data_IF_946316084026
#
_entry.id   IF_946316084026
#
_cell.length_a   1.000
_cell.length_b   1.000
_cell.length_c   1.000
_cell.angle_alpha   90.00
_cell.angle_beta   90.00
_cell.angle_gamma   90.00
#
_symmetry.space_group_name_H-M   'P 1'
#
loop_
_entity.id
_entity.type
_entity.pdbx_description
1 polymer ?
#
# COMPACT_ATOMS: atom_id res chain seq x y z
N UNK A 1 -1.93 -5.36 47.64
CA UNK A 1 -2.36 -4.22 46.99
C UNK A 1 -1.61 -3.37 46.58
N UNK A 2 -0.11 -3.18 46.83
CA UNK A 2 0.72 -2.28 45.62
C UNK A 2 0.59 -2.67 44.16
N UNK A 3 0.95 -3.52 44.03
CA UNK A 3 0.34 -4.20 42.40
C UNK A 3 -1.00 -3.64 41.75
N UNK A 4 -1.95 -3.53 42.41
CA UNK A 4 -3.34 -2.55 42.33
C UNK A 4 -3.10 -1.11 42.08
N UNK A 5 -2.50 -0.79 43.02
CA UNK A 5 -2.18 1.09 42.98
C UNK A 5 -1.51 1.25 42.14
N UNK A 6 -0.29 0.63 41.58
CA UNK A 6 0.52 0.83 40.41
C UNK A 6 -0.34 0.72 38.87
N UNK A 7 -1.09 -0.38 38.98
CA UNK A 7 -1.60 -0.21 37.75
C UNK A 7 -2.83 1.22 37.83
N UNK A 8 -3.68 1.20 38.80
CA UNK A 8 -4.41 2.37 38.96
C UNK A 8 -4.01 3.59 38.75
N UNK A 9 -2.91 4.29 38.61
CA UNK A 9 -1.81 5.13 38.89
C UNK A 9 -1.14 5.77 36.65
N UNK A 10 -0.81 4.23 36.69
CA UNK A 10 -0.32 3.78 35.61
C UNK A 10 -1.58 3.87 34.29
N UNK A 11 -2.46 3.59 34.41
CA UNK A 11 -4.17 3.62 33.71
C UNK A 11 -4.62 5.48 33.48
N UNK A 12 -4.74 6.20 35.15
CA UNK A 12 -4.68 7.38 34.84
C UNK A 12 -3.56 8.11 34.39
N UNK A 13 -2.28 7.97 34.10
CA UNK A 13 -1.38 8.60 33.52
C UNK A 13 -1.17 8.49 31.71
N UNK A 14 -2.06 7.19 31.78
CA UNK A 14 -1.98 7.29 29.87
C UNK A 14 -2.52 7.78 29.20
N UNK A 15 -3.82 8.83 29.15
CA UNK A 15 -3.85 10.32 28.63
C UNK A 15 -3.14 10.91 28.80
N UNK A 16 -2.20 11.42 29.84
CA UNK A 16 -0.86 12.35 30.15
C UNK A 16 -0.55 12.25 28.97
N UNK A 17 0.41 11.03 29.56
CA UNK A 17 1.51 10.01 28.20
C UNK A 17 1.40 10.34 27.23
N UNK A 18 -0.17 9.90 26.22
CA UNK A 18 -0.54 10.07 25.22
C UNK A 18 -0.44 11.59 24.72
N UNK A 19 -0.87 12.43 25.47
CA UNK A 19 -1.26 14.06 24.78
C UNK A 19 0.42 14.48 24.66
N UNK A 20 1.18 14.38 26.05
CA UNK A 20 2.33 14.58 25.84
C UNK A 20 3.34 14.08 24.28
N UNK A 21 3.27 12.80 24.00
CA UNK A 21 3.90 12.73 22.78
C UNK A 21 3.31 13.37 21.80
N UNK A 22 1.96 13.33 21.44
CA UNK A 22 1.33 13.39 20.48
C UNK A 22 1.61 14.93 20.34
N UNK A 23 1.50 15.86 21.14
CA UNK A 23 1.80 17.39 21.41
C UNK A 23 3.19 17.89 20.84
N UNK A 24 4.19 17.18 21.62
CA UNK A 24 5.36 17.14 21.17
C UNK A 24 5.70 16.56 19.84
N UNK A 25 5.33 15.67 18.90
CA UNK A 25 5.55 14.80 17.90
C UNK A 25 4.84 16.35 16.82
N UNK A 26 3.70 16.68 17.20
CA UNK A 26 3.01 17.82 16.64
C UNK A 26 3.83 18.77 16.38
N UNK A 27 3.81 19.53 17.58
CA UNK A 27 5.32 20.47 17.55
C UNK A 27 6.24 20.55 17.09
N UNK A 28 7.00 19.80 16.93
CA UNK A 28 7.57 19.16 16.02
C UNK A 28 7.59 19.63 14.52
N UNK A 29 6.78 18.50 14.41
CA UNK A 29 6.13 19.24 12.89
C UNK A 29 6.48 20.13 12.50
N UNK A 30 5.53 21.03 12.85
CA UNK A 30 5.15 22.59 12.90
C UNK A 30 5.98 23.37 12.47
N UNK A 31 7.22 23.07 13.87
CA UNK A 31 8.37 23.78 13.84
C UNK A 31 9.41 23.13 12.13
N UNK A 32 9.16 22.15 11.78
CA UNK A 32 9.63 21.64 10.85
C UNK A 32 9.73 22.13 9.66
N UNK A 33 8.36 22.02 9.66
CA UNK A 33 7.93 22.93 7.74
C UNK A 33 8.07 23.97 8.16
N UNK A 34 8.18 24.94 9.65
CA UNK A 34 8.25 26.55 9.39
C UNK A 34 9.67 26.85 8.72
N UNK A 35 10.20 26.04 9.27
CA UNK A 35 11.81 26.31 9.86
C UNK A 35 12.29 26.14 8.28
N UNK A 36 11.89 25.05 7.58
CA UNK A 36 12.01 24.73 6.20
C UNK A 36 11.07 24.59 5.00
N UNK A 37 10.91 25.89 4.70
CA UNK A 37 9.33 25.74 3.61
C UNK A 37 9.75 25.47 2.39
N UNK A 38 8.83 24.52 1.69
CA UNK A 38 9.18 23.82 0.23
C UNK A 38 8.87 25.14 -0.74
N UNK A 39 10.35 25.14 -1.23
CA UNK A 39 10.23 26.01 -2.61
C UNK A 39 8.77 25.38 -3.20
N UNK A 40 8.03 26.18 -3.50
CA UNK A 40 7.07 26.03 -4.77
C UNK A 40 7.41 26.38 -5.96
N UNK A 41 8.64 26.78 -6.35
CA UNK A 41 8.87 26.87 -7.72
C UNK A 41 9.11 25.89 -8.69
N UNK A 42 9.42 24.49 -8.35
CA UNK A 42 9.23 23.37 -9.71
C UNK A 42 7.64 22.05 -9.57
N UNK A 43 7.23 22.48 -8.68
CA UNK A 43 5.83 21.10 -9.13
C UNK A 43 4.46 21.48 -9.87
N UNK A 44 5.28 21.09 -11.33
CA UNK A 44 3.72 20.94 -12.17
C UNK A 44 2.80 20.22 -11.34
N UNK A 45 1.54 21.13 -11.10
CA UNK A 45 0.69 20.60 -10.74
C UNK A 45 -0.43 19.58 -11.83
N UNK A 46 -0.12 18.64 -11.23
CA UNK A 46 -1.03 17.14 -12.19
C UNK A 46 -1.91 16.84 -11.26
N UNK A 47 -3.29 16.24 -11.66
CA UNK A 47 -4.13 15.93 -10.80
C UNK A 47 -4.11 14.61 -10.63
N UNK A 48 -4.98 13.73 -9.32
CA UNK A 48 -4.63 12.65 -8.92
C UNK A 48 -3.35 12.28 -8.02
N UNK A 49 -2.05 12.41 -8.39
CA UNK A 49 -0.73 11.85 -7.86
C UNK A 49 -0.37 13.29 -7.12
N UNK A 50 -0.60 14.27 -7.01
CA UNK A 50 0.00 15.23 -6.21
C UNK A 50 -1.12 15.98 -5.19
N UNK A 51 -2.26 14.96 -5.10
CA UNK A 51 -3.05 15.28 -3.76
C UNK A 51 -2.91 14.45 -2.38
N UNK A 52 -2.22 15.57 -1.65
CA UNK A 52 -1.95 14.86 -0.46
C UNK A 52 -2.44 13.88 0.01
N UNK A 53 -2.02 12.65 0.65
CA UNK A 53 -2.50 11.31 1.25
C UNK A 53 -1.56 10.51 2.46
N UNK A 54 -2.62 9.38 2.82
CA UNK A 54 -2.15 8.37 3.58
C UNK A 54 -1.70 7.15 3.14
N UNK A 55 -0.43 6.78 3.39
CA UNK A 55 -0.33 5.36 3.18
C UNK A 55 -0.43 4.53 4.72
N UNK A 56 -1.29 3.70 4.99
CA UNK A 56 -1.23 2.38 6.02
C UNK A 56 -0.21 2.01 5.69
N UNK A 57 0.82 1.33 6.62
CA UNK A 57 1.62 0.76 6.37
C UNK A 57 1.95 -0.57 7.39
N UNK A 58 1.26 -2.00 7.39
CA UNK A 58 0.97 -2.72 7.94
C UNK A 58 2.68 -3.63 7.99
N UNK A 59 3.25 -3.64 9.16
CA UNK A 59 4.27 -4.79 9.59
C UNK A 59 3.89 -6.36 10.49
N UNK A 60 5.02 -6.95 10.10
CA UNK A 60 4.83 -8.16 10.91
C UNK A 60 4.07 -9.43 9.74
N UNK A 61 4.36 -10.18 9.03
CA UNK A 61 3.14 -10.96 8.30
C UNK A 61 2.66 -11.90 8.87
N UNK A 62 3.57 -12.52 10.28
CA UNK A 62 3.02 -13.58 10.84
C UNK A 62 1.43 -12.95 11.57
N UNK A 63 1.00 -11.75 11.41
CA UNK A 63 -0.39 -11.30 11.66
C UNK A 63 -1.48 -11.16 10.19
N UNK A 64 -0.73 -11.96 9.12
CA UNK A 64 -1.43 -12.08 7.75
C UNK A 64 -3.24 -12.41 8.23
N UNK A 65 -2.97 -13.24 9.21
CA UNK A 65 -4.49 -13.50 9.18
C UNK A 65 -5.47 -12.42 9.81
N UNK A 66 -5.08 -11.59 10.38
CA UNK A 66 -5.48 -10.29 10.62
C UNK A 66 -5.72 -9.46 10.03
N UNK A 67 -4.98 -9.23 9.08
CA UNK A 67 -5.09 -8.24 7.51
C UNK A 67 -6.27 -8.54 6.63
N UNK A 68 -6.24 -10.29 6.42
CA UNK A 68 -7.19 -10.55 5.55
C UNK A 68 -8.18 -10.83 6.43
N UNK A 69 -8.67 -11.01 7.46
CA UNK A 69 -10.25 -11.17 8.42
C UNK A 69 -10.30 -10.13 8.11
N UNK A 70 -9.88 -9.25 8.94
CA UNK A 70 -10.28 -7.79 9.18
C UNK A 70 -9.88 -6.68 8.17
N UNK A 71 -9.14 -6.94 7.57
CA UNK A 71 -8.32 -5.55 7.16
C UNK A 71 -9.23 -5.59 5.27
N UNK A 72 -9.03 -6.89 4.52
CA UNK A 72 -9.24 -7.56 3.25
C UNK A 72 -10.54 -6.32 2.78
N UNK A 73 -12.08 -6.55 3.12
CA UNK A 73 -13.06 -6.45 3.35
C UNK A 73 -13.44 -4.95 3.35
N UNK A 74 -12.61 -4.55 4.53
CA UNK A 74 -12.45 -3.37 4.47
C UNK A 74 -11.65 -2.24 4.13
N UNK A 75 -10.85 -2.50 3.70
CA UNK A 75 -9.69 -1.87 2.79
C UNK A 75 -10.75 -1.75 1.15
N UNK A 76 -10.95 -3.12 0.80
CA UNK A 76 -12.39 -3.06 -0.50
C UNK A 76 -13.32 -2.21 -0.52
N UNK A 77 -13.93 -2.08 0.78
CA UNK A 77 -15.31 -1.33 1.01
C UNK A 77 -15.04 0.32 0.51
N UNK A 78 -14.26 0.49 1.34
CA UNK A 78 -13.45 2.28 0.75
C UNK A 78 -12.45 2.07 -0.51
N UNK A 79 -12.09 1.17 -1.26
CA UNK A 79 -11.70 1.65 -2.66
C UNK A 79 -10.46 1.90 -2.10
N UNK A 80 -9.46 1.41 -1.13
CA UNK A 80 -8.16 1.92 -0.50
C UNK A 80 -7.25 1.08 -0.78
N UNK A 81 -5.98 1.21 -1.12
CA UNK A 81 -4.75 0.53 -1.17
C UNK A 81 -3.90 0.38 0.22
N UNK A 82 -2.96 -0.68 0.63
CA UNK A 82 -2.12 -0.49 1.52
C UNK A 82 -0.94 -1.46 1.42
N UNK A 83 -0.50 -1.00 2.58
CA UNK A 83 1.57 -1.48 2.37
C UNK A 83 1.34 -2.53 3.04
N UNK A 84 1.36 -3.95 2.67
CA UNK A 84 2.14 -5.55 4.20
C UNK A 84 3.39 -5.46 3.82
N UNK A 85 3.56 -5.34 4.69
CA UNK A 85 5.25 -5.51 5.06
C UNK A 85 5.70 -6.93 5.79
N UNK A 86 6.13 -7.73 5.00
CA UNK A 86 6.54 -8.96 5.18
C UNK A 86 7.46 -9.66 5.93
N UNK A 87 7.57 -10.37 6.33
CA UNK A 87 8.86 -11.57 6.90
C UNK A 87 9.01 -12.66 6.67
N UNK A 88 10.05 -13.47 6.33
CA UNK A 88 10.13 -15.56 5.89
C UNK A 88 9.75 -15.72 7.17
N UNK A 89 9.56 -15.71 8.23
CA UNK A 89 9.59 -16.63 10.07
C UNK A 89 8.00 -16.13 11.01
N UNK A 90 7.46 -17.20 11.53
CA UNK A 90 6.65 -16.56 12.52
C UNK A 90 7.09 -16.45 13.74
N UNK A 91 8.48 -15.33 14.70
CA UNK A 91 8.92 -15.44 15.52
C UNK A 91 8.00 -15.49 17.06
N UNK A 92 7.44 -16.01 17.09
CA UNK A 92 5.88 -16.51 18.27
C UNK A 92 6.13 -18.24 17.90
N UNK A 93 6.05 -18.40 16.68
CA UNK A 93 5.93 -20.21 16.30
C UNK A 93 7.09 -20.18 16.40
N UNK A 94 8.50 -20.34 17.23
CA UNK A 94 9.63 -21.33 16.57
C UNK A 94 10.37 -20.50 15.82
N UNK A 95 10.17 -19.66 14.99
CA UNK A 95 10.65 -19.05 13.60
C UNK A 95 10.15 -20.08 12.41
N UNK A 96 9.26 -20.32 12.36
CA UNK A 96 8.23 -21.37 11.22
C UNK A 96 8.11 -20.44 10.25
N UNK A 97 8.57 -20.94 8.74
CA UNK A 97 8.12 -20.31 7.58
C UNK A 97 6.41 -19.84 7.66
N UNK A 98 5.94 -19.39 6.86
CA UNK A 98 4.45 -19.23 6.43
C UNK A 98 3.91 -20.76 5.96
N UNK A 99 3.10 -20.65 6.57
CA UNK A 99 2.31 -21.74 5.63
C UNK A 99 1.93 -21.53 4.20
N UNK A 100 1.50 -22.68 3.06
CA UNK A 100 0.33 -22.00 2.37
C UNK A 100 -0.31 -21.46 2.00
N UNK A 101 -1.10 -21.45 3.41
CA UNK A 101 -2.66 -20.74 3.31
C UNK A 101 -2.14 -19.69 3.73
N UNK A 102 -1.30 -19.22 4.78
CA UNK A 102 -0.49 -17.93 4.61
C UNK A 102 -0.02 -17.28 3.44
N UNK A 103 0.38 -17.54 2.88
CA UNK A 103 0.88 -17.07 1.14
C UNK A 103 -0.37 -17.13 0.48
N UNK A 104 -0.86 -17.81 -0.03
CA UNK A 104 -2.22 -18.06 -0.36
C UNK A 104 -3.27 -16.30 -0.16
N UNK A 105 -3.27 -16.08 1.01
CA UNK A 105 -3.41 -14.66 1.76
C UNK A 105 -3.00 -13.43 1.48
N UNK A 106 -1.91 -13.89 1.45
CA UNK A 106 -0.55 -12.36 1.21
C UNK A 106 -1.27 -12.24 -0.46
N UNK A 107 -1.55 -13.49 -1.31
CA UNK A 107 -1.25 -13.16 -2.45
C UNK A 107 -2.33 -12.67 -3.35
N UNK A 108 -3.81 -13.03 -2.31
CA UNK A 108 -5.16 -12.71 -2.32
C UNK A 108 -4.92 -11.36 -2.46
N UNK A 109 -4.70 -10.74 -1.05
CA UNK A 109 -4.37 -9.22 -1.15
C UNK A 109 -3.59 -8.33 -1.87
N UNK A 110 -2.65 -9.06 -2.45
CA UNK A 110 -1.33 -8.45 -3.46
C UNK A 110 -2.55 -8.52 -4.62
N UNK A 111 -3.49 -8.90 -4.88
CA UNK A 111 -4.43 -9.66 -6.16
C UNK A 111 -5.41 -8.21 -6.17
N UNK A 112 -5.83 -7.88 -5.13
CA UNK A 112 -6.41 -6.54 -4.37
C UNK A 112 -5.60 -5.26 -4.86
N UNK A 113 -4.51 -5.35 -5.27
CA UNK A 113 -4.15 -4.50 -5.22
C UNK A 113 -3.09 -3.51 -4.47
N UNK A 114 -3.12 -4.68 -3.05
CA UNK A 114 -2.11 -4.00 -1.83
C UNK A 114 -0.61 -4.48 -2.58
N UNK A 115 0.07 -3.73 -1.80
CA UNK A 115 1.65 -3.60 -1.39
C UNK A 115 2.26 -4.71 -1.02
N UNK A 116 2.69 -5.60 -1.30
CA UNK A 116 3.84 -6.91 -0.51
C UNK A 116 4.91 -6.08 -0.17
N UNK A 117 5.56 -5.55 0.65
CA UNK A 117 6.71 -4.90 0.89
C UNK A 117 7.82 -5.96 1.83
N UNK A 118 9.35 -5.58 1.86
CA UNK A 118 10.28 -6.47 2.69
C UNK A 118 10.17 -5.88 4.01
N UNK A 119 10.54 -6.78 4.88
CA UNK A 119 10.19 -6.60 6.26
C UNK A 119 12.09 -7.15 6.70
N UNK A 120 12.39 -7.64 5.91
CA UNK A 120 13.60 -8.87 6.64
C UNK A 120 13.31 -10.48 6.81
N UNK A 121 13.63 -11.00 6.75
CA UNK A 121 13.73 -12.66 6.62
C UNK A 121 13.53 -13.35 8.41
N UNK A 122 14.37 -12.75 9.04
CA UNK A 122 13.98 -12.86 10.27
C UNK A 122 13.49 -12.22 11.30
N UNK A 123 12.97 -11.17 11.05
CA UNK A 123 13.09 -9.83 11.87
C UNK A 123 14.27 -9.16 12.30
N UNK A 124 15.28 -9.50 11.68
CA UNK A 124 16.55 -8.78 13.06
C UNK A 124 16.76 -7.23 12.95
N UNK A 125 17.24 -6.95 13.93
CA UNK A 125 17.76 -5.27 13.37
C UNK A 125 18.69 -5.46 12.79
N UNK A 126 19.28 -4.55 11.82
CA UNK A 126 20.18 -3.84 11.13
C UNK A 126 21.74 -3.81 11.93
N UNK A 127 21.15 -2.71 12.85
CA UNK A 127 22.56 -2.67 13.86
C UNK A 127 23.33 -3.39 14.85
N UNK A 128 22.00 -4.54 15.92
CA UNK A 128 22.58 -5.10 16.15
C UNK A 128 23.70 -6.83 15.42
N UNK A 129 22.78 -6.94 14.72
CA UNK A 129 23.00 -7.63 13.76
C UNK A 129 24.15 -7.80 12.97
N UNK A 130 24.79 -6.32 12.06
CA UNK A 130 25.41 -6.11 11.65
C UNK A 130 26.45 -5.72 12.70
N UNK A 131 26.60 -5.09 13.75
CA UNK A 131 27.51 -5.16 14.70
C UNK A 131 28.31 -6.43 15.24
N UNK A 132 27.94 -7.58 14.97
CA UNK A 132 28.49 -9.04 14.95
C UNK A 132 28.70 -9.74 14.29
N UNK A 133 27.96 -9.78 12.80
CA UNK A 133 28.29 -10.13 11.71
C UNK A 133 28.91 -9.85 10.81
N UNK A 134 28.86 -8.67 10.23
CA UNK A 134 28.95 -7.53 9.52
C UNK A 134 28.03 -7.33 8.26
N UNK A 135 27.76 -6.27 7.60
CA UNK A 135 26.76 -5.66 6.86
C UNK A 135 26.74 -6.88 6.26
N UNK A 136 27.37 -7.36 4.97
CA UNK A 136 27.20 -8.27 4.12
C UNK A 136 26.12 -9.42 4.36
N UNK A 137 26.72 -9.78 5.69
CA UNK A 137 26.30 -11.33 6.36
C UNK A 137 24.43 -10.78 6.72
N UNK A 138 24.23 -9.55 7.16
CA UNK A 138 23.09 -8.93 7.09
C UNK A 138 21.91 -8.70 5.94
N UNK A 139 22.70 -9.00 4.84
CA UNK A 139 22.41 -8.38 3.55
C UNK A 139 21.83 -9.69 3.19
N UNK A 140 22.62 -10.43 3.21
CA UNK A 140 22.26 -12.03 3.22
C UNK A 140 21.35 -12.76 3.84
N UNK A 141 21.15 -12.44 5.04
CA UNK A 141 20.64 -12.88 5.88
C UNK A 141 19.01 -12.64 5.78
N UNK A 142 18.67 -11.77 5.95
CA UNK A 142 17.64 -10.87 5.88
C UNK A 142 17.05 -10.29 4.24
N UNK A 143 18.15 -9.39 3.90
CA UNK A 143 17.31 -9.03 2.66
C UNK A 143 17.01 -9.89 1.42
N UNK A 144 18.38 -10.83 1.05
CA UNK A 144 18.62 -12.01 0.14
C UNK A 144 17.89 -12.68 0.27
N UNK A 145 17.72 -13.47 1.87
CA UNK A 145 16.84 -14.67 1.75
C UNK A 145 15.43 -14.68 1.86
N UNK A 146 14.67 -13.35 1.89
CA UNK A 146 13.60 -13.10 1.84
C UNK A 146 13.56 -12.56 0.36
N UNK A 147 13.68 -11.85 -0.37
CA UNK A 147 13.63 -11.85 -1.29
C UNK A 147 13.75 -13.58 -2.96
N UNK A 148 14.67 -14.31 -1.90
CA UNK A 148 14.63 -15.22 -2.59
C UNK A 148 13.18 -16.50 -2.17
N UNK A 149 13.11 -16.17 -1.27
CA UNK A 149 12.11 -16.88 -0.54
C UNK A 149 10.36 -16.04 -1.24
N UNK A 150 10.65 -15.07 -1.32
CA UNK A 150 9.25 -14.31 -2.28
C UNK A 150 9.04 -14.62 -3.56
N UNK A 151 10.06 -15.20 -4.37
CA UNK A 151 10.84 -15.75 -5.70
C UNK A 151 9.74 -16.92 -5.90
N UNK A 152 10.06 -18.05 -4.45
CA UNK A 152 10.01 -19.42 -4.76
C UNK A 152 8.35 -19.63 -4.40
N UNK A 153 7.33 -18.41 -3.75
CA UNK A 153 6.45 -19.11 -3.50
C UNK A 153 4.74 -18.33 -4.54
N UNK A 154 3.94 -19.04 -4.18
CA UNK A 154 3.03 -18.81 -5.44
C UNK A 154 1.40 -19.32 -4.95
N UNK A 155 0.70 -18.38 -5.56
CA UNK A 155 -0.72 -18.82 -4.50
C UNK A 155 -0.86 -20.28 -5.09
N UNK A 156 -1.75 -21.05 -4.00
CA UNK A 156 -1.75 -22.46 -4.31
C UNK A 156 -2.64 -23.11 -6.10
N UNK A 157 -3.71 -22.19 -5.96
CA UNK A 157 -4.99 -22.72 -6.86
C UNK A 157 -4.26 -21.28 -8.51
N UNK A 158 -3.99 -20.10 -7.93
CA UNK A 158 -4.04 -19.28 -9.57
C UNK A 158 -2.47 -19.67 -9.64
N UNK A 159 -1.96 -19.56 -9.18
CA UNK A 159 0.14 -20.07 -9.60
C UNK A 159 0.13 -18.33 -9.89
N UNK A 160 0.08 -17.47 -9.00
CA UNK A 160 0.31 -15.86 -8.86
C UNK A 160 1.74 -16.12 -8.18
N UNK A 161 2.43 -15.11 -8.48
CA UNK A 161 3.70 -15.13 -7.53
C UNK A 161 3.94 -13.58 -6.77
N UNK A 162 4.53 -13.81 -5.53
CA UNK A 162 4.64 -12.11 -5.22
C UNK A 162 5.36 -11.22 -6.45
N UNK A 163 4.63 -9.96 -6.66
CA UNK A 163 5.44 -9.12 -6.89
C UNK A 163 7.22 -8.72 -6.63
N UNK A 164 8.19 -7.95 -6.98
CA UNK A 164 9.31 -7.41 -6.57
C UNK A 164 9.13 -6.07 -5.58
N UNK A 165 9.32 -6.60 -4.41
CA UNK A 165 9.18 -5.21 -3.37
C UNK A 165 9.90 -4.22 -3.57
N UNK A 166 8.80 -2.75 -4.19
CA UNK A 166 9.38 -1.79 -4.11
C UNK A 166 10.14 -0.77 -2.90
N UNK A 167 9.31 -1.59 -1.62
CA UNK A 167 9.66 -0.67 -0.70
C UNK A 167 10.30 -1.94 1.08
N UNK A 168 11.15 -1.63 1.51
CA UNK A 168 11.69 -1.71 2.57
C UNK A 168 10.98 -1.01 3.84
N UNK A 169 11.32 -2.12 5.02
CA UNK A 169 10.59 -1.72 6.16
C UNK A 169 11.32 -1.92 7.30
N UNK A 170 12.33 -0.88 8.33
CA UNK A 170 13.34 -1.76 9.26
C UNK A 170 12.61 -1.80 9.91
N UNK A 171 12.98 -3.51 10.57
CA UNK A 171 12.54 -4.04 11.75
C UNK A 171 13.17 -3.06 13.25
N UNK A 172 11.87 -3.59 13.84
CA UNK A 172 11.98 -2.80 15.16
C UNK A 172 12.25 -1.08 14.85
N UNK A 173 11.80 -0.56 13.55
CA UNK A 173 12.44 1.03 13.01
C UNK A 173 14.13 1.08 13.18
N UNK A 174 14.37 0.64 13.29
CA UNK A 174 16.03 0.88 14.01
C UNK A 174 17.04 0.81 12.43
N UNK A 175 17.07 1.64 12.21
CA UNK A 175 18.04 2.29 10.86
C UNK A 175 19.70 2.51 10.89
N UNK A 176 20.39 2.32 10.41
CA UNK A 176 21.45 3.75 9.95
C UNK A 176 21.55 3.48 8.68
N UNK A 177 22.49 5.11 8.20
CA UNK A 177 22.49 5.76 7.08
C UNK A 177 23.29 4.55 6.37
N UNK A 178 24.08 4.06 6.69
CA UNK A 178 25.21 2.96 5.71
C UNK A 178 24.43 1.91 5.12
N UNK A 179 23.36 1.48 5.68
CA UNK A 179 23.05 0.50 5.22
C UNK A 179 21.47 0.88 4.46
N UNK A 180 20.88 2.26 4.64
CA UNK A 180 20.14 2.56 3.46
C UNK A 180 20.76 2.87 2.84
N UNK A 181 22.06 3.18 2.41
CA UNK A 181 22.90 3.80 1.20
C UNK A 181 23.00 2.50 0.40
N UNK A 182 23.38 1.25 1.38
CA UNK A 182 23.54 -0.02 0.49
C UNK A 182 22.03 -0.34 0.01
N UNK A 183 21.15 -0.38 0.49
CA UNK A 183 19.84 -1.37 0.44
C UNK A 183 19.11 -0.16 -1.07
N UNK A 184 19.14 0.52 -0.90
CA UNK A 184 17.94 1.56 -1.98
C UNK A 184 18.61 1.69 -2.94
N UNK A 185 19.84 2.06 -3.51
CA UNK A 185 20.26 1.83 -5.14
C UNK A 185 20.44 0.58 -5.57
N UNK A 186 20.34 -0.66 -4.92
CA UNK A 186 20.65 -2.20 -5.22
C UNK A 186 19.31 -2.55 -5.22
N UNK A 187 18.18 -2.87 -4.07
CA UNK A 187 17.08 -3.49 -3.68
C UNK A 187 15.90 -2.67 -4.03
N UNK A 188 15.58 -1.89 -3.36
CA UNK A 188 14.56 -0.95 -2.61
C UNK A 188 14.36 0.65 -3.53
N UNK A 189 13.11 1.13 -3.58
CA UNK A 189 13.09 2.45 -4.07
C UNK A 189 13.15 3.47 -2.40
N UNK A 190 12.75 3.02 -1.77
CA UNK A 190 12.24 3.48 -0.09
C UNK A 190 12.55 2.56 0.59
N UNK A 191 13.21 3.11 1.84
CA UNK A 191 13.61 1.98 3.00
C UNK A 191 12.54 3.34 4.01
N UNK A 192 11.53 2.75 4.97
CA UNK A 192 10.70 3.15 5.61
C UNK A 192 11.16 3.15 7.40
N UNK A 193 11.03 3.82 8.12
CA UNK A 193 11.39 3.47 8.98
C UNK A 193 10.53 4.68 10.45
N UNK A 194 10.88 4.93 11.78
CA UNK A 194 9.82 5.74 12.29
C UNK A 194 10.01 7.58 11.64
N UNK A 195 9.76 8.15 13.12
CA UNK A 195 9.83 9.47 12.78
C UNK A 195 11.02 10.30 12.51
N UNK A 196 11.48 11.38 11.32
CA UNK A 196 12.51 12.15 10.62
C UNK A 196 12.04 13.11 10.60
N UNK A 197 12.48 14.16 10.92
CA UNK A 197 12.24 15.85 10.50
C UNK A 197 10.87 16.34 10.65
N UNK A 198 10.03 16.37 9.93
CA UNK A 198 8.28 16.53 9.99
C UNK A 198 7.65 15.75 9.60
N UNK A 199 8.61 14.42 9.52
CA UNK A 199 7.46 13.21 9.41
C UNK A 199 6.76 12.79 8.41
N UNK A 200 6.61 13.84 7.18
CA UNK A 200 6.25 13.79 5.87
C UNK A 200 6.96 13.61 5.07
N UNK A 201 6.35 12.79 3.74
CA UNK A 201 6.87 12.55 3.07
C UNK A 201 6.73 12.90 1.35
N UNK A 202 7.69 13.52 0.77
CA UNK A 202 6.84 14.03 -0.81
C UNK A 202 6.75 12.66 -1.96
N UNK A 203 6.18 13.03 -2.49
CA UNK A 203 6.16 12.08 -3.66
C UNK A 203 7.45 11.80 -4.61
N UNK A 204 7.34 10.87 -5.40
CA UNK A 204 8.72 10.28 -5.95
C UNK A 204 10.07 10.55 -5.03
N UNK A 205 9.53 9.54 -3.31
CA UNK A 205 10.05 9.86 -2.55
C UNK A 205 11.60 8.67 -3.20
N UNK A 206 12.54 9.15 -2.67
CA UNK A 206 13.67 7.92 -3.28
C UNK A 206 14.78 8.01 -1.24
N UNK A 207 15.13 6.94 -0.72
CA UNK A 207 16.11 6.63 0.05
C UNK A 207 14.96 6.46 1.62
N UNK A 208 15.18 7.41 2.85
CA UNK A 208 14.92 6.99 3.90
C UNK A 208 13.18 8.23 3.71
N UNK A 209 12.27 7.31 4.86
CA UNK A 209 10.98 7.86 4.56
C UNK A 209 10.31 7.47 5.94
N UNK A 210 9.99 8.44 6.56
CA UNK A 210 9.41 8.50 7.91
C UNK A 210 8.31 8.00 8.08
N UNK A 211 7.47 7.53 9.21
CA UNK A 211 6.01 6.72 9.21
C UNK A 211 5.85 7.35 10.80
N UNK A 212 4.58 7.15 10.81
CA UNK A 212 3.97 7.81 12.62
C UNK A 212 3.30 6.19 13.07
N UNK A 213 3.96 5.73 14.26
CA UNK A 213 3.45 4.37 14.35
C UNK A 213 2.20 5.10 15.44
N UNK A 214 0.82 3.85 15.14
CA UNK A 214 -0.71 4.34 15.42
C UNK A 214 -1.08 3.02 16.48
N UNK A 215 -0.20 2.01 16.86
CA UNK A 215 -0.33 0.78 17.70
C UNK A 215 0.48 0.99 18.99
N UNK A 216 0.49 0.18 19.79
CA UNK A 216 1.49 -0.42 21.07
C UNK A 216 0.97 1.03 22.39
N UNK A 217 2.57 1.16 22.55
CA UNK A 217 2.76 2.67 23.50
C UNK A 217 1.99 3.58 22.67
N UNK A 218 2.48 3.87 21.49
CA UNK A 218 2.36 5.14 21.28
C UNK A 218 0.63 5.61 21.37
N UNK A 219 -0.20 4.61 20.46
CA UNK A 219 -1.27 4.85 20.94
C UNK A 219 -2.02 6.05 20.00
N UNK A 220 -3.40 5.84 19.55
CA UNK A 220 -3.98 7.05 18.35
C UNK A 220 -4.24 8.17 19.30
N UNK A 221 -4.25 9.52 18.80
CA UNK A 221 -5.10 10.71 19.37
C UNK A 221 -5.56 11.29 17.72
N UNK A 222 -6.91 11.74 17.98
CA UNK A 222 -8.02 12.09 16.80
C UNK A 222 -7.75 13.41 16.94
N UNK A 223 -7.53 13.73 18.19
CA UNK A 223 -7.33 15.52 17.53
C UNK A 223 -5.96 15.93 17.27
N UNK A 224 -5.15 15.25 17.37
CA UNK A 224 -3.91 15.42 16.25
C UNK A 224 -3.41 14.80 15.32
N UNK A 225 -4.15 13.78 14.73
CA UNK A 225 -4.18 13.21 13.74
C UNK A 225 -5.19 14.71 12.64
N UNK A 226 -6.45 14.55 13.34
CA UNK A 226 -6.62 16.02 12.43
C UNK A 226 -5.92 17.01 12.01
N UNK A 227 -5.48 17.40 12.81
CA UNK A 227 -4.24 18.71 12.95
C UNK A 227 -2.79 18.02 11.99
N UNK A 228 -2.30 17.07 11.92
CA UNK A 228 -1.52 16.44 10.92
C UNK A 228 -2.08 16.53 9.39
N UNK A 229 -3.36 16.44 9.45
CA UNK A 229 -4.35 16.29 8.25
C UNK A 229 -4.57 17.38 7.51
N UNK A 230 -4.42 18.36 8.17
CA UNK A 230 -4.49 19.59 8.03
C UNK A 230 -3.17 20.83 7.71
N UNK A 231 -2.04 19.45 7.67
CA UNK A 231 -0.58 19.98 7.51
C UNK A 231 -0.44 19.40 5.91
N UNK A 232 -0.92 17.99 5.82
CA UNK A 232 -0.68 17.93 4.71
C UNK A 232 -1.28 18.46 3.55
N UNK A 233 -2.18 19.18 3.25
CA UNK A 233 -3.33 19.99 3.16
C UNK A 233 -2.47 21.02 2.59
N UNK A 234 -1.61 21.48 4.00
CA UNK A 234 -1.22 22.62 4.07
C UNK A 234 0.57 23.03 3.04
N UNK A 235 1.20 21.08 3.04
CA UNK A 235 2.91 20.98 2.56
C UNK A 235 2.41 20.66 1.39
N UNK A 236 1.17 19.95 0.46
CA UNK A 236 1.01 19.03 -0.23
C UNK A 236 1.73 17.53 -0.44
N UNK A 237 2.28 17.05 1.05
CA UNK A 237 2.94 15.99 1.63
C UNK A 237 2.13 14.73 1.93
N UNK A 238 2.81 13.78 1.89
CA UNK A 238 1.88 12.48 2.43
C UNK A 238 2.42 12.25 3.40
N UNK A 239 1.77 11.33 4.40
CA UNK A 239 1.51 10.77 6.09
C UNK A 239 1.76 8.91 5.58
N UNK A 240 2.92 8.68 6.29
CA UNK A 240 2.72 6.82 6.58
C UNK A 240 2.28 6.59 7.67
N UNK A 241 1.59 6.17 7.91
CA UNK A 241 0.89 5.68 9.35
C UNK A 241 1.66 3.81 9.19
N UNK A 242 2.11 3.70 10.47
CA UNK A 242 2.75 2.47 10.70
C UNK A 242 1.65 1.88 11.63
N UNK A 243 1.34 0.13 11.27
CA UNK A 243 0.66 -0.47 11.90
C UNK A 243 0.98 -2.03 12.02
N UNK A 244 0.86 -2.63 12.91
CA UNK A 244 0.92 -4.43 13.19
C UNK A 244 -0.25 -5.08 12.67
N UNK A 245 -1.14 -4.94 13.56
CA UNK A 245 -2.21 -5.98 13.62
C UNK A 245 -3.67 -5.09 13.26
N UNK A 246 -4.62 -5.33 12.70
CA UNK A 246 -5.88 -5.07 12.58
C UNK A 246 -6.99 -5.95 13.08
N UNK A 247 -7.64 -5.20 14.21
CA UNK A 247 -8.12 -6.39 15.47
C UNK A 247 -9.77 -5.51 15.51
N UNK A 248 -11.20 -5.97 15.64
CA UNK A 248 -11.96 -5.49 16.41
C UNK A 248 -11.99 -4.65 17.94
N UNK A 249 -12.45 -4.33 19.03
CA UNK A 249 -11.80 -3.63 19.62
C UNK A 249 -12.30 -5.00 20.71
N UNK A 250 -13.32 -5.48 20.70
CA UNK A 250 -14.25 -6.60 21.59
C UNK A 250 -12.92 -7.52 21.48
N UNK A 251 -12.48 -8.13 20.68
CA UNK A 251 -11.43 -8.54 20.59
C UNK A 251 -9.84 -8.77 21.49
N UNK A 252 -10.04 -9.66 23.12
CA UNK A 252 -9.00 -9.77 24.07
C UNK A 252 -7.56 -10.36 23.27
N UNK A 253 -6.61 -9.43 23.91
CA UNK A 253 -5.00 -10.17 23.54
C UNK A 253 -4.89 -11.15 23.82
N UNK A 254 -5.62 -12.46 23.63
CA UNK A 254 -5.37 -13.51 23.91
C UNK A 254 -5.02 -14.32 22.54
N UNK A 255 -5.26 -13.31 21.24
CA UNK A 255 -4.78 -14.08 19.82
C UNK A 255 -3.49 -14.30 19.56
N UNK A 256 -2.47 -13.78 20.32
CA UNK A 256 -1.09 -14.38 19.70
C UNK A 256 -0.03 -15.47 20.64
N UNK A 257 -1.21 -16.58 21.42
CA UNK A 257 -0.83 -16.91 22.09
C UNK A 257 -0.90 -16.82 23.69
N UNK A 258 0.52 -18.04 24.27
CA UNK A 258 0.25 -17.93 25.85
C UNK A 258 1.63 -17.22 26.09
N UNK A 259 1.50 -16.67 27.17
CA UNK A 259 2.89 -16.08 27.51
C UNK A 259 3.14 -14.66 27.76
N UNK A 260 4.14 -14.20 28.15
CA UNK A 260 4.42 -12.44 28.49
C UNK A 260 4.74 -12.31 27.20
N UNK A 261 5.34 -12.97 26.66
CA UNK A 261 5.84 -12.05 24.59
C UNK A 261 4.73 -12.04 24.07
N UNK A 262 3.93 -13.16 23.85
CA UNK A 262 2.45 -12.93 22.95
C UNK A 262 1.66 -11.92 23.64
N UNK A 263 1.47 -11.44 24.87
CA UNK A 263 0.64 -10.61 25.75
C UNK A 263 1.12 -9.20 25.60
N UNK A 264 2.74 -9.03 25.00
CA UNK A 264 3.12 -7.82 25.04
C UNK A 264 2.85 -7.62 23.38
N UNK A 265 3.23 -8.26 22.68
CA UNK A 265 3.21 -8.06 21.08
C UNK A 265 1.73 -8.24 20.65
N UNK A 266 0.37 -8.61 21.56
CA UNK A 266 -0.63 -8.53 21.19
C UNK A 266 -1.33 -6.93 21.49
N UNK A 267 -0.54 -6.18 22.14
CA UNK A 267 -0.33 -4.69 21.94
C UNK A 267 -0.23 -3.89 20.83
N UNK A 268 0.53 -4.52 19.96
CA UNK A 268 0.64 -3.72 18.45
C UNK A 268 -0.68 -3.88 17.72
N UNK A 269 -1.28 -3.71 18.28
CA UNK A 269 -2.78 -3.52 17.22
C UNK A 269 -3.62 -2.11 17.12
N UNK A 270 -4.27 -1.92 15.76
CA UNK A 270 -5.14 -0.97 15.91
C UNK A 270 -6.63 -1.36 15.21
N UNK A 271 -7.72 -0.81 16.06
CA UNK A 271 -9.06 -1.00 15.67
C UNK A 271 -9.74 -1.32 14.31
N UNK A 272 -10.20 -1.29 14.17
CA UNK A 272 -11.13 -1.42 12.22
C UNK A 272 -11.72 -0.47 12.61
N UNK A 273 -12.42 0.13 13.64
CA UNK A 273 -13.03 1.30 14.23
C UNK A 273 -12.23 2.80 13.69
N UNK A 274 -10.74 2.33 14.35
CA UNK A 274 -10.08 3.60 14.48
C UNK A 274 -9.41 3.92 12.85
N UNK A 275 -9.28 2.53 12.10
CA UNK A 275 -9.32 2.63 10.71
C UNK A 275 -10.31 3.54 9.76
N UNK A 276 -11.48 3.04 10.07
CA UNK A 276 -12.42 3.35 9.46
C UNK A 276 -12.26 5.36 9.76
N UNK A 277 -12.39 5.37 11.34
CA UNK A 277 -12.51 7.29 11.07
C UNK A 277 -11.32 7.65 10.59
N UNK A 278 -10.34 7.19 10.64
CA UNK A 278 -9.18 7.76 9.87
C UNK A 278 -9.35 8.40 8.76
N UNK A 279 -10.15 6.91 7.47
CA UNK A 279 -10.25 6.64 6.42
C UNK A 279 -11.56 8.48 5.97
N UNK A 280 -12.46 8.07 6.95
CA UNK A 280 -13.54 8.71 6.51
C UNK A 280 -12.93 10.30 7.13
N UNK A 281 -12.25 10.61 7.93
CA UNK A 281 -11.56 11.98 8.21
C UNK A 281 -10.60 12.35 6.64
N UNK A 282 -10.09 11.22 6.51
CA UNK A 282 -8.76 11.62 5.37
C UNK A 282 -10.10 12.41 3.83
N UNK A 283 -10.86 11.35 3.73
CA UNK A 283 -11.86 11.56 2.44
C UNK A 283 -12.67 12.61 2.70
N UNK A 284 -12.88 13.03 3.78
CA UNK A 284 -13.71 14.15 4.40
C UNK A 284 -13.02 15.78 3.64
N UNK A 285 -11.29 15.18 4.31
CA UNK A 285 -10.62 16.47 3.64
C UNK A 285 -9.89 16.20 2.36
N UNK A 286 -10.18 16.04 1.26
CA UNK A 286 -10.32 15.26 -0.14
C UNK A 286 -8.45 15.06 0.15
N UNK A 287 -7.66 14.02 1.26
CA UNK A 287 -7.02 13.11 0.95
C UNK A 287 -7.00 11.72 0.25
N UNK A 288 -6.32 11.14 -0.80
CA UNK A 288 -6.02 10.06 -0.97
C UNK A 288 -5.28 8.95 -0.54
N UNK A 289 -5.41 7.66 -0.70
CA UNK A 289 -4.81 6.64 -0.05
C UNK A 289 -3.46 6.20 -1.32
N UNK A 290 -2.64 5.67 -0.48
CA UNK A 290 -1.29 5.04 -1.10
C UNK A 290 -0.81 4.02 -0.73
N UNK A 291 -0.53 2.86 -1.31
CA UNK A 291 0.88 2.39 -0.95
C UNK A 291 2.31 3.07 -0.91
N UNK A 292 3.37 2.53 -0.32
CA UNK A 292 4.31 3.04 0.15
C UNK A 292 5.17 3.46 -1.20
N UNK A 293 5.22 2.61 -2.53
CA UNK A 293 5.42 1.95 -3.86
C UNK A 293 4.51 3.71 -4.46
N UNK A 294 3.62 3.53 -4.46
CA UNK A 294 3.12 5.04 -4.95
C UNK A 294 3.50 6.05 -4.05
N UNK A 295 3.70 5.78 -3.19
CA UNK A 295 4.23 7.26 -2.93
C UNK A 295 5.77 7.56 -3.52
N UNK A 296 6.49 6.58 -3.11
CA UNK A 296 8.05 6.12 -4.31
C UNK A 296 7.87 6.43 -5.79
N UNK A 297 6.49 7.13 -6.26
CA UNK A 297 6.83 7.24 -7.42
C UNK A 297 6.45 5.75 -8.32
N UNK A 298 6.54 4.91 -8.08
CA UNK A 298 6.38 3.68 -8.62
C UNK A 298 5.66 2.95 -8.87
N UNK A 299 4.94 2.42 -10.01
CA UNK A 299 3.50 2.05 -10.86
C UNK A 299 3.75 0.37 -10.63
N UNK A 300 2.54 0.05 -10.23
CA UNK A 300 2.36 -1.65 -10.01
C UNK A 300 0.77 -2.20 -10.97
N UNK A 301 1.69 -3.58 -11.04
CA UNK A 301 0.38 -3.75 -12.23
C UNK A 301 -0.27 -5.30 -11.33
N UNK A 302 -1.58 -5.31 -11.30
CA UNK A 302 -1.73 -6.98 -10.70
C UNK A 302 -1.50 -7.65 -12.02
N UNK A 303 -2.14 -7.31 -12.93
CA UNK A 303 -1.84 -8.64 -14.40
C UNK A 303 -0.70 -8.42 -14.65
N UNK A 304 0.13 -9.71 -15.03
CA UNK A 304 1.46 -9.32 -15.35
C UNK A 304 1.57 -9.42 -17.10
N UNK A 305 0.31 -9.57 -17.45
CA UNK A 305 0.52 -9.11 -19.25
C UNK A 305 0.15 -7.72 -19.30
N UNK A 306 -0.90 -7.15 -18.21
CA UNK A 306 -0.94 -5.36 -18.58
C UNK A 306 0.15 -5.10 -18.35
N UNK A 307 1.35 -5.10 -17.33
CA UNK A 307 2.80 -4.80 -17.13
C UNK A 307 3.36 -5.25 -18.59
N UNK A 308 3.74 -6.52 -18.63
CA UNK A 308 4.25 -6.70 -20.05
C UNK A 308 4.27 -5.36 -21.50
N UNK A 309 2.28 -5.54 -21.51
CA UNK A 309 2.22 -4.56 -22.77
C UNK A 309 2.96 -3.12 -22.38
N UNK A 310 2.70 -2.54 -20.96
CA UNK A 310 2.94 -1.36 -20.82
C UNK A 310 4.54 -1.25 -20.91
N UNK A 311 5.33 -2.14 -20.52
CA UNK A 311 6.87 -1.99 -20.54
C UNK A 311 6.89 -2.31 -21.82
N UNK A 312 6.12 -2.85 -23.18
CA UNK A 312 6.30 -2.52 -24.32
C UNK A 312 6.12 -1.44 -24.56
N UNK A 313 5.28 -0.66 -25.18
CA UNK A 313 4.76 0.68 -25.10
C UNK A 313 5.75 1.52 -24.78
N UNK A 314 6.03 1.58 -23.59
CA UNK A 314 7.16 1.89 -22.84
C UNK A 314 8.27 1.98 -23.20
N UNK A 315 8.49 1.21 -23.82
CA UNK A 315 10.35 0.79 -24.21
C UNK A 315 11.00 0.29 -22.68
N UNK A 316 10.21 -0.06 -22.10
CA UNK A 316 10.84 -0.10 -20.23
C UNK A 316 11.15 -1.24 -20.28
N UNK A 317 12.81 -1.87 -19.76
CA UNK A 317 12.98 -3.11 -19.50
C UNK A 317 12.92 -4.21 -18.16
N UNK A 318 13.17 -5.32 -18.31
CA UNK A 318 11.66 -5.78 -17.29
C UNK A 318 12.59 -5.76 -15.63
N UNK A 319 13.65 -5.24 -15.71
CA UNK A 319 14.55 -5.24 -14.41
C UNK A 319 14.24 -3.97 -14.06
N UNK A 320 13.49 -2.36 -14.75
CA UNK A 320 13.15 -1.75 -13.98
C UNK A 320 12.33 -1.02 -13.94
N UNK A 321 12.08 -0.31 -12.32
CA UNK A 321 10.78 0.17 -12.37
C UNK A 321 9.90 1.11 -13.45
N UNK A 322 8.65 1.03 -13.36
CA UNK A 322 7.87 1.61 -13.65
C UNK A 322 7.51 2.88 -13.41
N UNK A 323 8.26 3.80 -13.46
CA UNK A 323 7.51 5.16 -12.48
C UNK A 323 6.54 5.95 -13.28
N UNK A 324 5.24 6.27 -12.48
CA UNK A 324 4.33 6.63 -12.40
C UNK A 324 4.14 7.69 -13.14
N UNK A 325 5.29 8.73 -13.45
CA UNK A 325 5.50 9.84 -13.83
C UNK A 325 5.63 9.57 -15.68
N UNK A 326 6.45 8.62 -15.64
CA UNK A 326 6.17 8.02 -17.68
C UNK A 326 5.05 7.77 -17.72
N UNK A 327 3.65 6.97 -17.28
CA UNK A 327 3.06 6.86 -17.77
C UNK A 327 1.70 7.80 -17.91
N UNK A 328 2.00 9.02 -17.02
CA UNK A 328 1.68 9.96 -17.17
C UNK A 328 1.75 11.07 -18.44
N UNK A 329 2.76 10.89 -19.51
CA UNK A 329 3.29 11.38 -20.65
C UNK A 329 2.03 10.87 -21.80
N UNK A 330 1.48 9.16 -21.25
CA UNK A 330 0.73 8.57 -22.47
C UNK A 330 -0.46 9.07 -22.60
N UNK A 331 -0.76 9.57 -24.02
CA UNK A 331 -1.94 9.88 -24.53
C UNK A 331 -2.84 9.00 -25.49
N UNK A 332 -2.37 7.86 -25.97
CA UNK A 332 -2.88 7.06 -26.58
C UNK A 332 -2.08 5.79 -26.29
N UNK A 333 -3.07 4.50 -25.68
CA UNK A 333 -2.21 3.20 -25.19
C UNK A 333 -3.06 2.17 -26.17
N UNK A 334 -2.31 1.11 -26.51
CA UNK A 334 -2.83 -0.11 -26.98
C UNK A 334 -2.52 -1.04 -26.47
N UNK A 335 -3.57 -1.94 -26.09
CA UNK A 335 -3.89 -2.97 -25.23
C UNK A 335 -4.29 -3.95 -25.82
N UNK A 336 -4.95 -3.91 -26.85
CA UNK A 336 -5.68 -4.98 -27.57
C UNK A 336 -4.63 -6.53 -27.96
N UNK A 337 -5.53 -7.62 -28.27
CA UNK A 337 -5.30 -8.95 -28.28
C UNK A 337 -4.09 -9.07 -27.35
N UNK A 338 -3.88 -8.88 -25.97
CA UNK A 338 -3.16 -8.90 -25.14
C UNK A 338 -3.69 -10.16 -23.76
N UNK A 339 -4.62 -10.55 -23.93
CA UNK A 339 -4.51 -11.67 -22.79
C UNK A 339 -4.76 -11.02 -21.78
N UNK A 340 -5.36 -9.75 -21.39
CA UNK A 340 -5.49 -9.12 -20.32
C UNK A 340 -6.88 -9.56 -19.52
N UNK A 341 -6.94 -9.28 -17.95
CA UNK A 341 -7.83 -10.05 -17.66
C UNK A 341 -8.28 -9.15 -16.23
N UNK A 342 -7.23 -8.61 -16.20
CA UNK A 342 -7.35 -7.28 -14.64
C UNK A 342 -6.99 -5.95 -15.83
N UNK A 343 -7.31 -4.67 -14.82
CA UNK A 343 -6.38 -3.69 -15.11
C UNK A 343 -5.99 -2.46 -14.05
N UNK A 344 -6.22 -2.88 -13.07
CA UNK A 344 -5.55 -2.65 -11.69
C UNK A 344 -3.76 -1.80 -12.65
N UNK A 345 -4.22 -0.76 -12.53
CA UNK A 345 -2.65 -0.04 -13.01
C UNK A 345 -2.94 0.89 -14.15
N UNK A 346 -4.49 0.92 -14.68
CA UNK A 346 -4.55 1.72 -15.68
C UNK A 346 -5.11 3.56 -14.76
N UNK A 347 -5.06 3.49 -13.55
CA UNK A 347 -5.54 4.81 -12.93
C UNK A 347 -4.10 5.77 -13.26
N UNK A 348 -2.91 5.11 -12.86
CA UNK A 348 -1.80 6.01 -13.48
C UNK A 348 -1.51 6.45 -14.55
N UNK A 349 -2.64 6.52 -15.65
CA UNK A 349 -2.64 7.50 -16.79
C UNK A 349 -3.05 8.20 -17.21
N UNK A 350 -3.07 9.53 -16.54
CA UNK A 350 -3.99 10.25 -15.85
C UNK A 350 -4.26 11.45 -17.14
N UNK A 351 -3.57 11.36 -18.25
CA UNK A 351 -3.70 12.15 -19.44
C UNK A 351 -3.72 11.07 -20.61
N UNK A 352 -4.35 10.23 -19.98
CA UNK A 352 -4.85 9.14 -21.24
C UNK A 352 -5.96 9.45 -21.91
N UNK A 353 -6.21 9.64 -23.55
CA UNK A 353 -7.60 10.35 -24.13
C UNK A 353 -7.79 9.27 -24.94
N UNK A 354 -7.42 8.20 -25.48
CA UNK A 354 -7.62 7.19 -26.37
C UNK A 354 -7.19 5.47 -25.77
N UNK A 355 -7.97 4.59 -25.38
CA UNK A 355 -7.90 3.59 -24.77
C UNK A 355 -8.26 2.30 -25.45
N UNK A 356 -7.42 1.41 -26.14
CA UNK A 356 -7.70 0.34 -26.90
C UNK A 356 -7.56 -1.06 -25.70
N UNK A 357 -8.93 -1.55 -25.91
CA UNK A 357 -8.67 -3.12 -24.55
C UNK A 357 -9.60 -4.28 -25.05
N UNK A 358 -9.56 -3.99 -26.83
CA UNK A 358 -9.98 -5.09 -27.67
C UNK A 358 -9.50 -6.26 -27.90
N UNK A 359 -10.06 -7.32 -27.53
CA UNK A 359 -9.79 -9.24 -27.61
C UNK A 359 -9.17 -9.39 -26.31
N UNK A 360 -9.57 -8.64 -25.34
CA UNK A 360 -8.85 -9.55 -24.03
C UNK A 360 -9.69 -10.21 -22.85
N UNK A 361 -9.35 -10.54 -21.99
CA UNK A 361 -10.63 -11.06 -21.11
C UNK A 361 -10.61 -10.59 -19.38
N UNK A 362 -11.54 -9.09 -20.23
CA UNK A 362 -11.76 -8.65 -18.88
C UNK A 362 -13.01 -8.37 -18.89
N UNK A 363 -13.26 -8.42 -17.50
CA UNK A 363 -15.13 -8.60 -16.48
C UNK A 363 -15.45 -7.08 -16.21
N UNK A 364 -14.29 -6.74 -15.57
CA UNK A 364 -14.57 -5.17 -14.57
C UNK A 364 -13.65 -4.31 -15.42
N UNK A 365 -14.75 -2.95 -15.73
CA UNK A 365 -14.15 -1.53 -16.47
C UNK A 365 -14.10 -0.43 -15.67
N UNK A 366 -14.25 -1.11 -14.25
CA UNK A 366 -14.92 0.04 -13.31
C UNK A 366 -13.80 1.20 -13.04
N UNK A 367 -12.63 0.64 -13.39
CA UNK A 367 -11.45 1.39 -13.06
C UNK A 367 -11.28 2.62 -13.74
N UNK A 368 -11.62 2.80 -15.55
CA UNK A 368 -11.73 3.51 -16.07
C UNK A 368 -12.33 4.59 -15.91
N UNK A 369 -12.87 5.16 -14.76
CA UNK A 369 -13.77 6.06 -14.33
C UNK A 369 -12.57 6.93 -13.24
N UNK A 370 -11.42 6.22 -13.07
CA UNK A 370 -10.31 7.28 -12.37
C UNK A 370 -9.77 7.51 -13.84
N UNK A 371 -10.23 7.64 -15.22
CA UNK A 371 -9.22 8.50 -15.81
C UNK A 371 -9.94 9.86 -16.09
N UNK A 372 -9.54 10.86 -16.17
CA UNK A 372 -9.85 11.90 -16.25
C UNK A 372 -10.13 12.44 -17.39
N UNK A 373 -9.16 12.03 -18.34
CA UNK A 373 -8.86 12.81 -19.83
C UNK A 373 -9.62 11.89 -21.01
N UNK A 374 -9.78 10.36 -20.18
CA UNK A 374 -10.12 9.59 -21.42
C UNK A 374 -11.32 9.51 -22.23
N UNK A 375 -11.73 9.67 -23.68
CA UNK A 375 -12.56 10.09 -24.47
C UNK A 375 -12.71 9.08 -25.43
N UNK A 376 -12.13 8.40 -26.10
CA UNK A 376 -12.59 7.08 -26.71
C UNK A 376 -11.78 5.83 -25.94
N UNK A 377 -12.59 4.87 -26.12
CA UNK A 377 -12.92 3.58 -24.97
C UNK A 377 -13.26 2.40 -26.44
N UNK A 378 -11.95 1.44 -27.02
CA UNK A 378 -12.80 0.04 -27.69
C UNK A 378 -12.66 -1.08 -26.36
N UNK A 379 -13.25 -1.82 -26.76
CA UNK A 379 -13.80 -2.82 -25.14
C UNK A 379 -14.23 -4.20 -25.73
N UNK A 380 -14.43 -4.40 -27.88
CA UNK A 380 -14.79 -5.08 -27.75
C UNK A 380 -14.13 -6.21 -28.76
N UNK A 381 -14.85 -7.61 -28.02
CA UNK A 381 -13.94 -8.92 -28.56
C UNK A 381 -13.45 -9.34 -27.05
N UNK A 382 -14.13 -9.26 -25.85
CA UNK A 382 -13.68 -9.89 -24.34
C UNK A 382 -14.04 -11.53 -24.54
N UNK A 383 -12.89 -12.16 -23.96
CA UNK A 383 -13.20 -13.70 -24.15
C UNK A 383 -13.33 -13.95 -22.64
N UNK A 384 -14.39 -13.45 -21.78
CA UNK A 384 -14.36 -13.75 -20.44
C UNK A 384 -14.92 -15.48 -20.57
N UNK A 385 -14.39 -16.42 -19.71
CA UNK A 385 -14.34 -17.65 -18.96
C UNK A 385 -15.93 -17.97 -18.25
N UNK A 386 -16.19 -16.49 -17.49
CA UNK A 386 -17.36 -16.36 -16.68
C UNK A 386 -18.64 -15.81 -16.86
N UNK A 387 -19.66 -16.32 -16.37
CA UNK A 387 -21.11 -15.10 -16.96
C UNK A 387 -21.21 -13.72 -16.77
N UNK A 388 -21.27 -12.84 -17.46
CA UNK A 388 -21.34 -11.58 -17.53
C UNK A 388 -22.26 -11.26 -16.19
N UNK A 389 -22.37 -10.20 -15.71
CA UNK A 389 -22.79 -8.56 -15.16
C UNK A 389 -22.19 -7.43 -15.17
N UNK A 390 -22.87 -6.98 -16.39
CA UNK A 390 -23.00 -5.55 -16.79
C UNK A 390 -23.66 -4.67 -16.10
N UNK A 391 -22.89 -4.11 -14.76
CA UNK A 391 -24.03 -2.96 -14.06
C UNK A 391 -23.83 -2.03 -15.23
N UNK A 392 -24.62 -1.33 -15.86
CA UNK A 392 -25.41 -0.39 -16.68
C UNK A 392 -24.90 0.84 -16.35
N UNK A 393 -23.51 1.57 -14.91
CA UNK A 393 -23.40 2.52 -14.96
C UNK A 393 -22.57 3.23 -15.18
N UNK A 394 -21.90 2.37 -15.63
CA UNK A 394 -20.37 2.65 -16.41
C UNK A 394 -19.86 3.92 -17.73
N UNK A 395 -21.23 4.07 -18.15
CA UNK A 395 -21.69 4.85 -19.45
C UNK A 395 -22.25 6.60 -18.99
N UNK A 396 -22.02 6.51 -17.67
CA UNK A 396 -22.69 7.63 -17.66
C UNK A 396 -22.05 8.55 -17.69
N UNK A 397 -20.63 8.80 -17.39
CA UNK A 397 -19.43 9.90 -17.50
C UNK A 397 -18.98 9.75 -18.44
N UNK A 398 -19.19 8.67 -19.73
CA UNK A 398 -18.72 8.80 -20.87
C UNK A 398 -20.16 9.80 -22.10
N UNK A 399 -21.19 10.41 -21.62
CA UNK A 399 -21.98 11.23 -22.08
C UNK A 399 -21.02 12.05 -22.88
N UNK A 400 -20.60 11.89 -24.19
CA UNK A 400 -19.91 12.94 -25.04
C UNK A 400 -19.06 12.43 -25.70
N UNK A 401 -18.33 10.78 -25.50
CA UNK A 401 -17.40 10.11 -26.11
C UNK A 401 -18.20 9.10 -26.80
N UNK A 402 -17.35 8.70 -27.77
CA UNK A 402 -17.60 7.76 -29.25
C UNK A 402 -17.46 6.51 -28.32
N UNK A 403 -17.82 5.74 -27.52
CA UNK A 403 -17.99 4.47 -27.13
C UNK A 403 -18.31 3.87 -28.56
N UNK A 404 -17.33 3.26 -29.21
CA UNK A 404 -17.54 2.30 -30.47
C UNK A 404 -17.85 0.55 -29.78
N UNK A 405 -18.83 1.15 -29.37
CA UNK A 405 -19.65 -1.15 -28.87
C UNK A 405 -19.70 -1.46 -30.37
N UNK A 406 -19.30 -2.77 -30.81
CA UNK A 406 -19.49 -3.15 -31.55
C UNK A 406 -19.88 -4.83 -30.75
N UNK A 407 -21.05 -4.75 -30.77
CA UNK A 407 -21.69 -6.41 -29.82
C UNK A 407 -21.94 -6.91 -30.85
N UNK A 408 -21.27 -8.20 -30.81
CA UNK A 408 -20.88 -9.28 -32.45
C UNK A 408 -21.22 -10.03 -30.86
N UNK A 409 -22.95 -10.16 -30.93
CA UNK A 409 -23.56 -10.99 -29.96
C UNK A 409 -23.44 -12.84 -30.81
N UNK A 410 -22.23 -13.27 -30.70
CA UNK A 410 -22.52 -14.57 -30.54
C UNK A 410 -23.62 -15.16 -30.34
N UNK A 411 -24.64 -15.36 -30.34
CA UNK A 411 -26.18 -15.82 -30.39
C UNK A 411 -26.48 -16.65 -28.55
N UNK A 412 -27.40 -15.85 -27.94
CA UNK A 412 -28.55 -16.40 -27.36
C UNK A 412 -28.78 -15.03 -26.76
N UNK A 413 -30.18 -15.24 -27.16
CA UNK A 413 -31.10 -14.08 -27.09
C UNK A 413 -31.76 -13.31 -26.05
N UNK A 414 -31.62 -11.84 -26.19
CA UNK A 414 -32.33 -10.84 -25.96
C UNK A 414 -32.00 -9.44 -26.10
N UNK A 415 -32.80 -9.01 -27.22
CA UNK A 415 -32.36 -7.62 -27.37
C UNK A 415 -32.73 -6.49 -26.38
N UNK A 416 -31.97 -5.19 -26.47
CA UNK A 416 -32.64 -3.85 -25.87
C UNK A 416 -31.84 -3.04 -26.65
N UNK A 417 -33.32 -1.97 -27.14
CA UNK A 417 -32.97 -0.50 -27.92
C UNK A 417 -32.51 -0.26 -26.88
N UNK A 418 -31.44 1.04 -26.97
CA UNK A 418 -31.52 2.29 -26.49
C UNK A 418 -32.10 3.28 -26.46
N UNK A 419 -32.64 4.55 -25.75
CA UNK A 419 -32.74 5.82 -26.18
C UNK A 419 -31.97 6.39 -25.04
#
# INVERSE_FOLDING_TARGET
MIKKIGRSIEYLLKPYFKWRYWSTLYRNMVRQIDYFPSNKENNECIPYINKPGIAFSFDDSYRVYDWYKYGKDLFGYYDIKVTFNINGVNPLENYREHTQQEIDKLLELQAQGHEIAHHGFKHKTTTNYALKYGVDSWLKDEIDSLLHWMENHSHSTTNERFKKPVSFAFPHFVYNEEILKEIVPKYFKVARGHLYKDNLTNFNAVGYVPSICLDGYYSYSAYYLRKIIKLLKKTGKNLILTCHSILPEEHSGELYGVGKKASEWGTWRVSTRLIKTIIDEAKKNNLEFYTTSEIAGIATFIDHKMEEAVREHLSISSYKDIEIKELMKVKELDLSNKGISNLDGIEYFLNLEKLNLRNNELNDFRLLKKLPKLKNVSIDGQLSKKKKTFEGSLFTHLKGSCVILSLNMMAFGNSFSCI
#
